data_IF_742156883417
#
_entry.id   IF_742156883417
#
_cell.length_a   1.000
_cell.length_b   1.000
_cell.length_c   1.000
_cell.angle_alpha   90.00
_cell.angle_beta   90.00
_cell.angle_gamma   90.00
#
_symmetry.space_group_name_H-M   'P 1'
#
loop_
_entity.id
_entity.type
_entity.pdbx_description
1 polymer ?
#
# COMPACT_ATOMS: atom_id res chain seq x y z
N UNK A 1 33.19 12.21 -10.41
CA UNK A 1 32.65 13.25 -9.07
C UNK A 1 31.22 13.70 -9.74
N UNK A 2 30.53 12.82 -9.21
CA UNK A 2 28.57 13.14 -9.38
C UNK A 2 28.27 14.96 -9.29
N UNK A 3 27.90 15.74 -10.15
CA UNK A 3 27.36 16.76 -9.87
C UNK A 3 26.21 16.94 -9.27
N UNK A 4 25.37 16.01 -8.91
CA UNK A 4 24.20 16.12 -8.54
C UNK A 4 24.08 14.62 -7.57
N UNK A 5 24.01 15.25 -6.10
CA UNK A 5 23.77 14.25 -5.06
C UNK A 5 22.51 14.66 -4.93
N UNK A 6 21.63 12.92 -4.17
CA UNK A 6 20.47 12.96 -3.44
C UNK A 6 20.88 13.17 -2.08
N UNK A 7 19.98 14.05 -1.58
CA UNK A 7 20.39 14.71 0.08
C UNK A 7 19.47 13.92 0.73
N UNK A 8 20.12 12.44 1.52
CA UNK A 8 19.03 11.14 1.99
C UNK A 8 18.82 12.03 3.64
N UNK A 9 17.15 12.26 4.09
CA UNK A 9 17.18 12.98 4.94
C UNK A 9 16.27 12.23 6.13
N UNK A 10 16.11 10.94 5.66
CA UNK A 10 15.27 9.88 5.99
C UNK A 10 15.69 8.00 5.47
N UNK A 11 15.90 7.26 5.84
CA UNK A 11 16.35 6.01 5.07
C UNK A 11 16.29 5.17 6.42
N UNK A 12 15.74 3.61 6.22
CA UNK A 12 14.95 2.82 7.16
C UNK A 12 15.75 1.39 5.70
N UNK A 13 16.32 0.79 6.90
CA UNK A 13 16.58 -0.67 5.98
C UNK A 13 15.43 -1.64 6.43
N UNK A 14 15.01 -2.48 5.19
CA UNK A 14 13.92 -3.39 5.18
C UNK A 14 14.17 -4.91 5.24
N UNK A 15 13.51 -5.69 6.77
CA UNK A 15 14.08 -6.83 6.62
C UNK A 15 15.31 -6.81 7.51
N UNK A 16 15.74 -7.99 7.54
CA UNK A 16 16.73 -8.46 9.07
C UNK A 16 18.36 -8.30 8.59
N UNK A 17 18.55 -7.87 7.45
CA UNK A 17 19.99 -7.93 6.68
C UNK A 17 20.77 -9.60 6.59
N UNK A 18 20.21 -10.54 7.19
CA UNK A 18 20.54 -11.81 7.51
C UNK A 18 19.85 -12.52 6.35
N UNK A 19 18.79 -12.22 5.93
CA UNK A 19 18.13 -13.39 5.56
C UNK A 19 18.28 -12.57 3.97
N UNK A 20 18.36 -13.42 2.81
CA UNK A 20 18.77 -12.65 1.06
C UNK A 20 17.44 -12.72 1.21
N UNK A 21 16.44 -13.63 1.36
CA UNK A 21 14.74 -13.61 0.24
C UNK A 21 13.66 -12.25 0.83
N UNK A 22 14.22 -11.50 1.70
CA UNK A 22 13.39 -9.99 1.49
C UNK A 22 13.33 -9.51 0.04
N UNK A 23 12.95 -10.24 -0.68
CA UNK A 23 12.48 -9.57 -2.39
C UNK A 23 11.32 -9.11 -2.31
N UNK A 24 12.02 -7.54 -2.85
CA UNK A 24 10.90 -6.75 -3.18
C UNK A 24 10.48 -6.41 -4.90
N UNK A 25 9.42 -6.06 -5.21
CA UNK A 25 9.71 -5.62 -6.51
C UNK A 25 9.12 -4.03 -6.44
N UNK A 26 8.43 -3.57 -7.88
CA UNK A 26 8.11 -2.31 -8.17
C UNK A 26 6.52 -2.15 -7.77
N UNK A 27 5.65 -3.36 -6.97
CA UNK A 27 4.63 -3.32 -6.25
C UNK A 27 4.65 -3.57 -5.02
N UNK A 28 6.24 -3.60 -3.98
CA UNK A 28 6.29 -3.56 -2.54
C UNK A 28 6.45 -2.21 -1.97
N UNK A 29 6.21 -1.31 -2.35
CA UNK A 29 6.50 0.25 -2.15
C UNK A 29 5.09 1.50 -2.71
N UNK A 30 4.75 1.75 -1.48
CA UNK A 30 3.28 2.81 -1.28
C UNK A 30 3.38 3.89 -0.38
N UNK A 31 3.32 5.50 -0.96
CA UNK A 31 3.07 6.10 -0.09
C UNK A 31 1.75 6.67 0.08
N UNK A 32 0.91 6.44 1.46
CA UNK A 32 -0.56 6.82 1.46
C UNK A 32 -1.06 7.18 2.33
N UNK A 33 -2.06 7.84 2.44
CA UNK A 33 -2.58 8.37 3.35
C UNK A 33 -3.44 7.58 4.01
N UNK A 34 -3.16 6.89 5.02
CA UNK A 34 -3.70 5.44 5.86
C UNK A 34 -4.22 5.95 7.67
N UNK A 35 -3.67 7.48 7.59
CA UNK A 35 -4.13 7.98 9.27
C UNK A 35 -5.56 8.52 9.04
N UNK A 36 -6.95 8.07 9.69
CA UNK A 36 -8.16 8.75 9.27
C UNK A 36 -7.92 10.33 10.01
N UNK A 37 -7.14 10.39 11.48
CA UNK A 37 -7.26 11.05 12.29
C UNK A 37 -6.22 12.59 12.18
N UNK A 38 -5.17 12.41 10.72
CA UNK A 38 -4.37 13.25 10.49
C UNK A 38 -4.20 12.60 8.77
N UNK A 39 -5.32 13.32 8.05
CA UNK A 39 -5.03 12.63 6.48
C UNK A 39 -3.71 13.38 5.66
N UNK A 40 -3.18 14.62 6.52
CA UNK A 40 -1.79 15.18 5.78
C UNK A 40 -0.88 14.60 5.64
N UNK A 41 -0.45 13.55 6.75
CA UNK A 41 0.26 12.45 7.20
C UNK A 41 0.76 11.55 6.06
N UNK A 42 1.23 11.39 4.97
CA UNK A 42 1.47 9.86 4.58
C UNK A 42 2.31 9.03 4.85
N UNK A 43 1.87 8.12 5.26
CA UNK A 43 2.56 6.84 5.66
C UNK A 43 3.36 5.91 4.13
N UNK A 44 4.52 5.53 4.64
CA UNK A 44 5.11 4.35 3.60
C UNK A 44 5.11 3.16 4.08
N UNK A 45 4.22 2.61 3.10
CA UNK A 45 4.10 1.06 3.23
C UNK A 45 5.16 0.49 2.42
N UNK A 46 5.80 -0.81 3.24
CA UNK A 46 6.85 -1.61 2.26
C UNK A 46 6.41 -3.22 2.89
N UNK A 47 6.10 -3.97 1.60
CA UNK A 47 5.72 -5.49 1.75
C UNK A 47 6.68 -6.30 0.98
N UNK A 48 7.08 -7.36 1.45
CA UNK A 48 8.02 -8.32 0.11
C UNK A 48 7.47 -10.07 0.14
N UNK A 49 7.90 -10.44 -0.53
CA UNK A 49 7.38 -12.05 -0.94
C UNK A 49 7.72 -12.28 -0.15
N UNK A 50 8.08 -12.84 1.06
CA UNK A 50 8.31 -13.63 2.71
C UNK A 50 7.31 -13.09 3.15
N UNK A 51 6.35 -12.27 2.89
CA UNK A 51 4.93 -11.70 3.41
C UNK A 51 5.11 -10.86 4.90
N UNK A 52 6.23 -10.01 4.44
CA UNK A 52 6.55 -9.35 5.73
C UNK A 52 5.54 -8.00 4.94
N UNK A 53 5.16 -6.93 6.19
CA UNK A 53 4.72 -5.67 5.85
C UNK A 53 4.81 -4.85 6.91
N UNK A 54 5.41 -3.72 6.36
CA UNK A 54 5.70 -2.38 7.75
C UNK A 54 5.42 -1.27 7.04
N UNK A 55 5.23 -0.98 8.37
CA UNK A 55 4.30 1.05 7.81
C UNK A 55 5.18 1.44 8.66
N UNK A 56 5.83 2.63 7.78
CA UNK A 56 6.40 4.02 8.43
C UNK A 56 5.85 5.40 8.24
N UNK A 57 6.55 5.92 9.50
CA UNK A 57 5.51 7.82 9.54
C UNK A 57 7.14 8.43 9.37
N UNK A 58 7.27 8.71 8.32
CA UNK A 58 8.90 9.49 7.75
C UNK A 58 8.67 10.60 8.74
N UNK A 59 9.32 11.34 10.07
CA UNK A 59 9.44 12.71 10.93
C UNK A 59 10.77 13.28 10.98
N UNK A 60 10.33 14.22 10.67
CA UNK A 60 12.11 15.40 11.39
C UNK A 60 11.65 15.74 12.48
N UNK A 61 12.05 15.45 13.74
CA UNK A 61 12.01 16.35 14.95
C UNK A 61 12.86 16.95 15.06
N UNK A 62 12.31 18.25 15.72
CA UNK A 62 13.32 19.71 16.17
C UNK A 62 13.89 19.06 17.83
N UNK A 63 14.99 19.64 17.72
CA UNK A 63 15.65 19.37 19.12
C UNK A 63 15.50 20.46 20.21
N UNK A 64 15.00 20.69 21.38
CA UNK A 64 15.21 21.39 22.65
C UNK A 64 16.21 23.08 21.73
N UNK A 65 17.54 22.50 21.37
CA UNK A 65 18.16 23.45 20.99
C UNK A 65 17.59 24.12 19.38
N UNK A 66 16.81 23.77 19.40
CA UNK A 66 16.25 24.06 17.73
C UNK A 66 16.87 23.57 16.74
N UNK A 67 17.66 22.52 16.61
CA UNK A 67 18.21 21.49 15.86
C UNK A 67 17.38 20.85 14.91
N UNK A 68 17.12 20.62 13.59
CA UNK A 68 16.41 19.17 12.61
C UNK A 68 17.03 18.44 13.39
N UNK A 69 16.38 17.07 13.17
CA UNK A 69 16.77 15.81 13.76
C UNK A 69 16.89 15.01 12.43
N UNK A 70 17.34 14.98 11.45
CA UNK A 70 16.96 14.06 10.75
C UNK A 70 17.20 12.34 10.51
N UNK A 71 16.47 11.49 10.27
CA UNK A 71 17.30 10.15 10.07
C UNK A 71 15.91 9.12 10.17
N UNK A 72 15.98 7.72 10.78
CA UNK A 72 15.24 6.88 10.88
C UNK A 72 15.62 6.80 12.45
N UNK A 73 14.03 6.71 13.47
CA UNK A 73 14.42 6.84 14.39
C UNK A 73 13.03 5.51 14.67
N UNK A 74 13.17 4.55 15.81
CA UNK A 74 12.08 3.29 16.42
C UNK A 74 10.91 3.73 16.16
N UNK A 75 10.26 4.73 16.54
CA UNK A 75 9.10 5.00 17.02
C UNK A 75 8.51 5.67 15.50
N UNK A 76 9.43 5.46 14.15
CA UNK A 76 8.44 6.06 12.52
C UNK A 76 8.00 4.68 12.20
N UNK A 77 8.58 3.50 13.05
CA UNK A 77 7.62 1.81 12.28
C UNK A 77 6.46 2.21 13.25
N UNK A 78 5.50 2.29 12.34
CA UNK A 78 4.41 1.93 13.23
C UNK A 78 3.97 0.87 13.48
N UNK A 79 4.09 -0.20 12.08
CA UNK A 79 3.43 -1.77 12.02
C UNK A 79 4.30 -2.53 11.62
N UNK A 80 4.61 -3.72 12.12
CA UNK A 80 5.64 -4.57 11.46
C UNK A 80 5.21 -5.66 11.60
N UNK A 81 4.86 -6.54 10.58
CA UNK A 81 4.04 -7.77 10.89
C UNK A 81 3.93 -8.95 9.58
N UNK A 82 3.93 -10.08 9.89
CA UNK A 82 4.01 -10.96 8.65
C UNK A 82 2.66 -11.40 8.51
N UNK A 83 1.87 -11.37 7.01
CA UNK A 83 1.00 -11.91 6.47
C UNK A 83 0.82 -13.31 6.27
N UNK A 84 1.92 -14.02 6.45
CA UNK A 84 1.77 -15.34 5.95
C UNK A 84 2.20 -15.83 4.39
N UNK A 85 1.16 -14.81 3.42
CA UNK A 85 1.71 -15.06 2.11
C UNK A 85 2.46 -13.76 1.59
N UNK A 86 3.05 -14.02 0.85
CA UNK A 86 4.11 -13.63 -0.99
C UNK A 86 2.96 -12.08 -0.78
N UNK A 87 3.30 -10.92 -0.49
CA UNK A 87 2.80 -9.55 -1.12
C UNK A 87 3.35 -9.21 -2.82
N UNK A 88 2.72 -9.29 -3.87
CA UNK A 88 2.86 -8.94 -4.84
C UNK A 88 3.22 -7.28 -5.63
N UNK A 89 2.00 -7.27 -4.44
CA UNK A 89 1.83 -5.59 -4.99
C UNK A 89 0.87 -5.17 -3.70
N UNK A 90 1.23 -3.68 -3.46
CA UNK A 90 0.50 -3.02 -2.31
C UNK A 90 -0.11 -1.73 -3.29
N UNK A 91 -1.38 -1.24 -2.62
CA UNK A 91 -2.39 -0.47 -2.93
C UNK A 91 -3.03 0.63 -2.00
N UNK A 92 -3.66 1.48 -2.54
CA UNK A 92 -4.30 2.36 -1.21
C UNK A 92 -5.49 3.20 -2.10
N UNK A 93 -7.03 3.11 -1.84
CA UNK A 93 -8.06 3.80 -2.00
C UNK A 93 -8.96 3.67 -1.21
N UNK A 94 -10.25 4.20 -1.45
CA UNK A 94 -11.21 4.30 -0.94
C UNK A 94 -12.16 3.24 -1.19
N UNK A 95 -12.08 2.02 -0.53
CA UNK A 95 -12.09 0.57 -0.95
C UNK A 95 -13.38 0.09 -0.29
N UNK A 96 -14.04 0.64 1.18
CA UNK A 96 -14.84 0.22 1.78
C UNK A 96 -15.83 1.13 1.79
N UNK A 97 -17.35 0.68 1.50
CA UNK A 97 -18.28 1.51 1.37
C UNK A 97 -18.76 2.42 2.35
N UNK A 98 -18.18 3.32 3.44
CA UNK A 98 -18.18 3.79 4.47
C UNK A 98 -18.06 5.35 3.66
N UNK A 99 -19.41 6.54 3.49
CA UNK A 99 -19.32 7.28 3.36
C UNK A 99 -17.83 8.37 3.86
N UNK A 100 -16.86 8.01 4.66
CA UNK A 100 -16.01 8.83 4.78
C UNK A 100 -15.01 8.40 3.25
N UNK A 101 -13.94 9.45 2.96
CA UNK A 101 -12.84 9.01 1.86
C UNK A 101 -11.66 8.53 2.81
N UNK A 102 -11.57 7.33 3.68
CA UNK A 102 -10.36 7.69 3.94
C UNK A 102 -9.98 6.10 2.98
N UNK A 103 -8.52 6.29 3.11
CA UNK A 103 -8.03 5.19 1.93
C UNK A 103 -8.17 3.86 3.02
N UNK A 104 -8.16 2.82 2.14
CA UNK A 104 -7.74 1.53 3.07
C UNK A 104 -6.59 0.74 2.12
N UNK A 105 -5.70 0.19 2.84
CA UNK A 105 -4.91 -0.89 2.46
C UNK A 105 -5.01 -2.04 1.42
N UNK A 106 -4.75 -2.22 0.67
CA UNK A 106 -5.28 -3.23 -0.22
C UNK A 106 -3.88 -4.23 -0.65
N UNK A 107 -3.82 -5.30 -0.40
CA UNK A 107 -2.32 -6.42 -0.45
C UNK A 107 -3.13 -7.28 -1.22
N UNK A 108 -1.83 -7.56 -2.86
CA UNK A 108 -2.49 -8.69 -3.30
C UNK A 108 -1.45 -9.56 -3.27
N UNK A 109 -2.16 -10.76 -2.86
CA UNK A 109 -1.07 -11.65 -2.71
C UNK A 109 -1.68 -12.87 -3.82
N UNK A 110 -0.79 -13.86 -4.29
CA UNK A 110 -1.12 -14.54 -5.28
C UNK A 110 -2.43 -15.45 -5.55
N UNK A 111 -3.20 -15.71 -4.75
CA UNK A 111 -4.30 -16.49 -5.00
C UNK A 111 -5.47 -16.10 -3.91
N UNK A 112 -5.04 -14.29 -3.78
CA UNK A 112 -6.51 -13.52 -2.99
C UNK A 112 -5.67 -12.26 -2.99
N UNK A 113 -6.92 -10.89 -2.79
CA UNK A 113 -6.72 -9.59 -2.17
C UNK A 113 -7.30 -9.50 -1.18
N UNK A 114 -6.47 -8.75 0.00
CA UNK A 114 -7.05 -8.53 1.21
C UNK A 114 -7.04 -7.07 1.31
N UNK A 115 -8.15 -6.50 1.57
CA UNK A 115 -8.70 -5.37 1.80
C UNK A 115 -8.58 -4.55 3.57
N UNK A 116 -7.77 -3.98 3.74
CA UNK A 116 -7.32 -3.65 5.37
C UNK A 116 -7.64 -2.23 5.69
N UNK A 117 -8.46 -1.82 7.03
CA UNK A 117 -8.69 -0.76 7.60
C UNK A 117 -7.53 -0.55 8.54
N UNK A 118 -6.68 0.59 8.51
CA UNK A 118 -5.74 1.05 9.13
C UNK A 118 -6.16 1.47 10.25
N UNK A 119 -5.72 1.82 11.71
CA UNK A 119 -6.07 2.09 13.03
C UNK A 119 -4.81 2.62 13.49
N UNK A 120 -4.80 3.61 13.86
CA UNK A 120 -3.46 4.55 14.78
C UNK A 120 -4.10 4.86 16.02
N UNK A 121 -3.49 4.32 16.96
CA UNK A 121 -3.44 3.82 18.39
C UNK A 121 -2.54 5.20 18.80
N UNK A 122 -2.07 5.68 19.67
CA UNK A 122 -1.85 6.44 20.73
C UNK A 122 -1.44 5.68 22.24
N UNK A 123 -0.55 5.48 22.43
CA UNK A 123 0.27 5.08 23.59
C UNK A 123 -0.42 6.27 24.59
N UNK A 124 -1.11 5.95 26.13
CA UNK A 124 -1.21 6.73 26.82
C UNK A 124 0.34 7.55 27.50
N UNK A 125 0.41 8.42 26.95
CA UNK A 125 1.80 9.54 27.35
C UNK A 125 1.35 10.65 27.79
N UNK A 126 1.36 11.26 28.81
CA UNK A 126 0.82 12.03 29.76
C UNK A 126 1.07 13.40 29.10
N UNK A 127 -0.11 14.34 28.60
CA UNK A 127 -0.82 15.24 27.82
C UNK A 127 0.44 15.97 27.68
N UNK A 128 1.30 16.59 28.36
CA UNK A 128 2.24 17.59 28.54
C UNK A 128 3.28 17.80 27.69
N UNK A 129 3.56 16.54 26.93
CA UNK A 129 4.91 16.46 25.88
C UNK A 129 4.84 17.11 24.69
N UNK A 130 4.76 18.90 24.23
CA UNK A 130 5.13 18.72 22.73
C UNK A 130 5.35 17.74 21.83
N UNK A 131 4.38 17.63 20.93
CA UNK A 131 4.30 16.98 19.40
C UNK A 131 4.67 15.65 19.37
N UNK A 132 4.80 14.93 20.44
CA UNK A 132 5.65 13.68 19.99
C UNK A 132 4.75 12.91 19.44
N UNK A 133 5.47 11.70 18.56
CA UNK A 133 4.89 10.93 17.80
C UNK A 133 4.97 9.43 18.80
N UNK A 134 5.81 9.52 19.80
CA UNK A 134 6.41 8.73 21.11
C UNK A 134 5.25 7.90 21.21
N UNK A 135 4.87 6.61 20.74
CA UNK A 135 4.26 5.05 21.19
C UNK A 135 3.22 5.30 20.25
N UNK A 136 2.83 5.93 19.38
CA UNK A 136 2.15 5.92 18.20
C UNK A 136 2.60 4.50 17.20
N UNK A 137 1.34 3.49 17.31
CA UNK A 137 1.30 2.12 16.55
C UNK A 137 0.38 1.99 15.98
N UNK A 138 0.62 1.70 14.94
CA UNK A 138 -0.45 1.04 13.33
C UNK A 138 -1.00 -0.25 14.35
N UNK A 139 -2.39 -0.36 13.97
CA UNK A 139 -2.93 -1.74 13.63
C UNK A 139 -3.75 -1.73 12.64
N UNK A 140 -3.43 -3.04 12.09
CA UNK A 140 -4.25 -3.89 10.75
C UNK A 140 -5.83 -4.33 11.41
N UNK A 141 -6.76 -3.93 10.82
CA UNK A 141 -7.71 -5.19 10.53
C UNK A 141 -8.31 -5.28 9.40
N UNK A 142 -8.72 -6.38 9.32
CA UNK A 142 -8.98 -6.90 7.46
C UNK A 142 -10.71 -6.71 7.45
N UNK A 143 -10.65 -5.56 6.57
CA UNK A 143 -12.50 -5.43 5.84
C UNK A 143 -12.82 -6.54 5.64
N UNK A 144 -12.64 -7.27 4.02
CA UNK A 144 -12.84 -8.03 3.38
C UNK A 144 -11.67 -8.85 2.89
N UNK A 145 -11.90 -9.40 2.31
CA UNK A 145 -10.90 -10.36 1.15
C UNK A 145 -11.81 -11.33 -0.12
N UNK A 146 -10.85 -11.24 -1.27
CA UNK A 146 -11.88 -11.84 -2.36
C UNK A 146 -10.41 -13.16 -2.94
N UNK A 147 -11.02 -14.57 -2.70
CA UNK A 147 -9.99 -15.15 -2.69
C UNK A 147 -10.44 -15.62 -4.84
N UNK A 148 -9.03 -15.54 -5.26
CA UNK A 148 -9.18 -16.36 -6.71
C UNK A 148 -9.00 -17.85 -7.25
N UNK A 149 -9.17 -18.38 -8.44
CA UNK A 149 -9.08 -19.35 -8.53
C UNK A 149 -7.75 -19.43 -9.61
N UNK A 150 -7.76 -18.15 -9.99
CA UNK A 150 -6.60 -17.94 -10.89
C UNK A 150 -5.17 -17.28 -10.27
N UNK A 151 -4.35 -17.67 -10.57
CA UNK A 151 -3.24 -16.74 -9.97
C UNK A 151 -2.88 -15.24 -10.27
N UNK A 152 -2.90 -14.48 -9.73
CA UNK A 152 -2.99 -13.05 -9.58
C UNK A 152 -1.37 -12.23 -10.22
N UNK A 153 -1.28 -11.28 -11.29
CA UNK A 153 0.03 -10.96 -11.67
C UNK A 153 0.41 -9.35 -11.29
N UNK A 154 -1.09 -8.54 -11.19
CA UNK A 154 -1.03 -7.28 -10.81
C UNK A 154 -2.47 -7.02 -10.78
N UNK A 155 -2.49 -6.17 -9.70
CA UNK A 155 -3.77 -5.14 -9.19
C UNK A 155 -3.99 -3.65 -10.08
N UNK A 156 -5.08 -2.62 -10.02
CA UNK A 156 -5.41 -1.27 -9.82
C UNK A 156 -6.32 -0.84 -9.40
N UNK A 157 -6.35 0.14 -8.50
CA UNK A 157 -7.15 0.62 -8.03
C UNK A 157 -7.62 1.52 -8.36
N UNK A 158 -9.34 2.21 -8.45
CA UNK A 158 -9.80 3.28 -9.15
C UNK A 158 -10.86 3.36 -9.04
N UNK A 159 -11.76 4.92 -9.18
CA UNK A 159 -13.08 4.72 -9.28
C UNK A 159 -13.30 4.72 -10.46
N UNK A 160 -13.55 2.94 -11.35
CA UNK A 160 -14.07 2.79 -12.49
C UNK A 160 -15.50 3.30 -12.76
N UNK A 161 -15.84 3.55 -13.93
CA UNK A 161 -17.20 4.31 -14.36
C UNK A 161 -17.70 5.68 -13.92
N UNK A 162 -16.46 6.00 -13.74
CA UNK A 162 -16.47 7.70 -12.62
C UNK A 162 -17.11 7.77 -11.72
N UNK A 163 -17.41 6.65 -11.26
CA UNK A 163 -18.10 6.97 -9.48
C UNK A 163 -17.31 7.43 -8.68
N UNK A 164 -17.99 8.28 -7.37
CA UNK A 164 -17.62 9.49 -6.69
C UNK A 164 -17.09 8.81 -5.29
N UNK A 165 -16.07 8.96 -4.56
CA UNK A 165 -15.89 8.85 -3.27
C UNK A 165 -15.82 7.30 -3.03
N UNK A 166 -15.46 6.20 -4.34
CA UNK A 166 -15.20 4.84 -3.99
C UNK A 166 -14.26 4.44 -4.89
N UNK A 167 -13.42 3.74 -4.50
CA UNK A 167 -12.36 2.89 -5.54
C UNK A 167 -13.06 1.55 -5.71
N UNK A 168 -12.43 0.64 -7.04
CA UNK A 168 -12.89 -0.48 -7.22
C UNK A 168 -11.40 -1.02 -7.89
N UNK A 169 -11.65 -2.36 -7.31
CA UNK A 169 -10.05 -3.22 -7.80
C UNK A 169 -10.49 -4.24 -8.97
N UNK A 170 -9.40 -3.79 -9.84
CA UNK A 170 -9.06 -4.59 -11.11
C UNK A 170 -7.68 -5.24 -10.60
N UNK A 171 -7.97 -6.52 -11.09
CA UNK A 171 -7.19 -7.79 -10.78
C UNK A 171 -6.76 -8.36 -12.28
N UNK A 172 -5.87 -8.26 -12.66
CA UNK A 172 -5.42 -9.02 -13.67
C UNK A 172 -4.66 -10.58 -13.13
N UNK A 173 -4.92 -11.28 -13.35
CA UNK A 173 -4.65 -12.74 -13.70
C UNK A 173 -3.09 -13.30 -14.89
N UNK A 174 -2.25 -14.17 -14.38
CA UNK A 174 -1.43 -14.29 -15.25
C UNK A 174 -1.61 -14.85 -16.87
N UNK A 175 -3.14 -15.66 -16.85
CA UNK A 175 -3.36 -15.79 -17.63
C UNK A 175 -3.87 -14.86 -18.59
N UNK A 176 -4.02 -13.52 -18.26
CA UNK A 176 -4.78 -12.29 -19.52
C UNK A 176 -6.14 -12.00 -18.65
N UNK A 177 -6.73 -13.00 -17.59
CA UNK A 177 -8.30 -12.54 -17.08
C UNK A 177 -8.19 -11.21 -15.87
N UNK A 178 -8.81 -10.35 -16.67
CA UNK A 178 -9.10 -9.15 -16.04
C UNK A 178 -10.35 -9.12 -14.97
N UNK A 179 -10.18 -9.43 -13.67
CA UNK A 179 -11.27 -9.75 -12.82
C UNK A 179 -11.53 -8.70 -11.98
N UNK A 180 -12.92 -8.01 -12.16
CA UNK A 180 -13.04 -6.72 -11.24
C UNK A 180 -14.21 -6.93 -10.02
N UNK A 181 -14.02 -6.21 -8.66
CA UNK A 181 -14.66 -6.02 -8.07
C UNK A 181 -15.23 -4.94 -7.24
N UNK A 182 -16.57 -4.75 -7.24
CA UNK A 182 -17.01 -3.57 -6.85
C UNK A 182 -17.06 -3.71 -4.93
N UNK A 183 -15.92 -3.37 -4.34
CA UNK A 183 -15.45 -3.26 -3.29
C UNK A 183 -15.54 -4.89 -2.57
N UNK A 184 -16.37 -5.42 -1.60
CA UNK A 184 -17.08 -6.58 -1.20
C UNK A 184 -17.65 -7.77 -2.18
N UNK A 185 -17.90 -6.80 -3.46
CA UNK A 185 -18.54 -7.78 -4.25
C UNK A 185 -17.69 -7.74 -5.77
N UNK A 186 -17.53 -9.06 -6.10
CA UNK A 186 -17.31 -9.35 -7.63
C UNK A 186 -17.85 -9.23 -8.26
N UNK A 187 -17.96 -8.62 -8.94
CA UNK A 187 -18.41 -8.26 -10.37
C UNK A 187 -18.55 -8.84 -11.70
N UNK A 188 -17.93 -8.90 -12.51
CA UNK A 188 -17.54 -9.79 -13.82
C UNK A 188 -15.61 -9.96 -14.44
N UNK A 189 -15.29 -10.94 -15.06
CA UNK A 189 -14.24 -10.62 -15.87
C UNK A 189 -14.51 -10.99 -16.95
N UNK A 190 -12.90 -10.78 -17.52
CA UNK A 190 -13.01 -10.55 -19.45
C UNK A 190 -11.36 -10.62 -19.81
N UNK A 191 -11.27 -11.78 -20.52
CA UNK A 191 -10.44 -12.12 -21.32
C UNK A 191 -9.84 -10.87 -21.58
N UNK A 192 -8.23 -10.48 -22.23
CA UNK A 192 -7.73 -9.80 -22.87
C UNK A 192 -7.55 -10.48 -23.83
N UNK A 193 -7.83 -10.02 -25.42
CA UNK A 193 -7.57 -10.22 -26.49
C UNK A 193 -6.01 -10.85 -26.99
N UNK A 194 -5.53 -11.60 -27.33
CA UNK A 194 -4.09 -12.45 -27.63
C UNK A 194 -3.09 -11.62 -26.06
N UNK A 195 -3.31 -11.98 -25.26
CA UNK A 195 -2.36 -12.02 -24.11
C UNK A 195 -1.96 -13.43 -23.83
N UNK A 196 -0.67 -13.14 -24.08
CA UNK A 196 0.22 -14.49 -24.16
C UNK A 196 0.96 -14.32 -22.66
N UNK A 197 1.43 -13.11 -22.00
CA UNK A 197 2.14 -12.83 -20.60
C UNK A 197 1.48 -11.56 -20.60
N UNK A 198 1.21 -11.76 -18.90
CA UNK A 198 0.30 -10.05 -18.33
C UNK A 198 1.76 -9.17 -18.51
N UNK A 199 1.19 -8.32 -18.93
CA UNK A 199 2.11 -6.73 -18.86
C UNK A 199 1.66 -6.49 -17.74
N UNK A 200 2.27 -4.73 -18.26
CA UNK A 200 1.43 -3.84 -16.91
C UNK A 200 0.27 -3.16 -17.39
N UNK A 201 -0.39 -3.02 -16.24
CA UNK A 201 -1.96 -2.55 -16.64
C UNK A 201 -2.34 -1.13 -15.57
N UNK A 202 -2.70 -0.15 -15.87
CA UNK A 202 -3.17 1.27 -15.15
C UNK A 202 -4.53 1.80 -15.70
N UNK A 203 -5.21 2.31 -14.84
CA UNK A 203 -6.50 3.06 -14.95
C UNK A 203 -6.53 4.41 -15.34
N UNK A 204 -7.15 4.54 -16.41
CA UNK A 204 -7.15 6.28 -16.98
C UNK A 204 -8.38 6.75 -16.63
N UNK A 205 -8.52 7.25 -15.21
CA UNK A 205 -9.78 8.21 -14.85
C UNK A 205 -10.15 9.07 -15.39
N UNK A 206 -9.60 9.76 -16.46
CA UNK A 206 -9.90 10.98 -17.55
C UNK A 206 -11.00 10.41 -18.71
N UNK A 207 -10.44 9.38 -19.22
CA UNK A 207 -11.26 8.32 -20.00
C UNK A 207 -11.73 7.56 -20.16
N UNK A 208 -12.06 6.87 -18.63
CA UNK A 208 -12.84 5.04 -17.94
C UNK A 208 -12.29 4.46 -19.01
N UNK A 209 -10.80 4.05 -18.92
CA UNK A 209 -10.31 2.87 -19.55
C UNK A 209 -8.98 2.40 -18.73
N UNK A 210 -8.77 1.04 -19.16
CA UNK A 210 -7.77 0.49 -18.78
C UNK A 210 -6.79 0.47 -19.83
N UNK A 211 -5.34 1.07 -19.42
CA UNK A 211 -4.41 0.69 -20.51
C UNK A 211 -3.50 -0.65 -20.28
N UNK A 212 -2.94 -1.20 -21.43
CA UNK A 212 -2.02 -2.29 -20.78
C UNK A 212 -1.12 -2.48 -22.32
N UNK A 213 -0.14 -3.36 -21.90
CA UNK A 213 0.66 -3.81 -23.49
C UNK A 213 1.03 -5.08 -23.21
N UNK A 214 0.11 -5.58 -24.68
CA UNK A 214 0.64 -7.15 -24.73
C UNK A 214 1.83 -7.06 -25.03
N UNK A 215 2.36 -8.69 -24.81
CA UNK A 215 3.60 -9.42 -25.14
C UNK A 215 3.56 -9.39 -26.81
N UNK A 216 2.29 -9.64 -27.45
CA UNK A 216 2.23 -10.12 -29.22
C UNK A 216 2.44 -8.95 -29.80
#
# INVERSE_FOLDING_TARGET
>A
MSLFKTRDWWVAEVGDGDVPDDICDAGSLIAAHLNSDDPEVTQLVVGSFTGSLNIYSPQVSVTEDGEQVSGYRADHLLLETCLNYPVLQLLAGALVGSGNEHQQLCVLHPSRVVVYSVSMMTGVVNRDAVQSTQGMQAKLTPAYQHVFTRQAHSAVVGAFGSVRGRDFICVQSLDGCLSIYEQESFAFCVFLPGALLAGPLVYLAKSDAFATISAA
#
